data_IF_163872545951
#
_entry.id   IF_163872545951
#
_cell.length_a   1.000
_cell.length_b   1.000
_cell.length_c   1.000
_cell.angle_alpha   90.00
_cell.angle_beta   90.00
_cell.angle_gamma   90.00
#
_symmetry.space_group_name_H-M   'P 1'
#
loop_
_entity.id
_entity.type
_entity.pdbx_description
1 polymer ?
#
# COMPACT_ATOMS: atom_id res chain seq x y z
N UNK A 1 -50.19 25.89 5.82
CA UNK A 1 -49.23 24.89 5.18
C UNK A 1 -47.94 25.15 5.40
N UNK A 2 -47.34 23.89 6.11
CA UNK A 2 -45.57 23.51 5.65
C UNK A 2 -45.10 22.51 6.13
N UNK A 3 -45.00 21.64 5.36
CA UNK A 3 -44.38 20.61 5.48
C UNK A 3 -43.00 20.71 5.40
N UNK A 4 -42.19 20.43 6.39
CA UNK A 4 -40.99 20.50 6.77
C UNK A 4 -40.12 19.18 6.00
N UNK A 5 -39.50 19.49 4.76
CA UNK A 5 -38.95 18.60 4.32
C UNK A 5 -37.65 18.09 5.19
N UNK A 6 -37.16 17.09 5.54
CA UNK A 6 -36.24 16.71 6.00
C UNK A 6 -35.08 16.15 5.31
N UNK A 7 -34.27 16.98 4.94
CA UNK A 7 -32.78 16.41 4.20
C UNK A 7 -32.65 15.03 5.16
N UNK A 8 -32.73 14.09 4.50
CA UNK A 8 -31.58 12.85 4.96
C UNK A 8 -30.03 12.77 4.66
N UNK A 9 -29.82 13.30 5.69
CA UNK A 9 -27.94 13.55 5.17
C UNK A 9 -27.55 11.89 4.84
N UNK A 10 -27.32 11.53 3.88
CA UNK A 10 -27.15 10.64 3.40
C UNK A 10 -25.51 10.06 4.53
N UNK A 11 -26.06 9.13 4.96
CA UNK A 11 -24.94 8.76 5.90
C UNK A 11 -23.26 7.90 4.45
N UNK A 12 -22.46 9.00 4.53
CA UNK A 12 -20.85 8.97 3.80
C UNK A 12 -20.54 7.45 4.16
N UNK A 13 -20.67 6.55 3.22
CA UNK A 13 -19.61 5.25 3.84
C UNK A 13 -18.38 5.52 4.58
N UNK A 14 -18.29 4.99 5.38
CA UNK A 14 -16.80 5.24 5.46
C UNK A 14 -15.82 4.64 4.35
N UNK A 15 -15.01 5.46 3.79
CA UNK A 15 -14.18 5.16 2.42
C UNK A 15 -13.23 3.78 3.35
N UNK A 16 -12.52 2.79 2.86
CA UNK A 16 -11.38 1.61 3.31
C UNK A 16 -9.99 2.15 2.81
N UNK A 17 -10.12 2.79 4.20
CA UNK A 17 -7.79 3.47 3.88
C UNK A 17 -6.74 1.90 3.98
N UNK A 18 -6.58 2.25 2.85
CA UNK A 18 -5.16 1.32 3.04
C UNK A 18 -3.87 1.40 3.08
N UNK A 19 -2.33 1.06 3.51
CA UNK A 19 -0.87 1.78 3.58
C UNK A 19 -0.37 1.56 3.08
N UNK A 20 0.91 1.73 2.57
CA UNK A 20 1.95 1.14 1.70
C UNK A 20 3.08 1.32 2.48
N UNK A 21 4.11 1.18 3.43
CA UNK A 21 5.07 1.23 4.71
C UNK A 21 6.25 1.07 2.96
N UNK A 22 6.84 2.10 2.65
CA UNK A 22 7.90 2.37 2.11
C UNK A 22 9.25 3.30 2.88
N UNK A 23 9.19 2.92 4.30
CA UNK A 23 10.25 3.76 4.94
C UNK A 23 11.42 2.99 4.76
N UNK A 24 11.66 1.58 4.09
CA UNK A 24 13.18 0.90 4.10
C UNK A 24 13.69 1.37 2.61
N UNK A 25 12.85 1.48 1.47
CA UNK A 25 13.28 1.74 0.35
C UNK A 25 13.71 3.37 -0.41
N UNK A 26 12.96 3.88 1.15
CA UNK A 26 13.45 5.45 1.04
C UNK A 26 14.50 6.21 1.83
N UNK A 27 14.86 5.41 3.02
CA UNK A 27 15.72 5.94 3.64
C UNK A 27 17.19 5.42 2.95
N UNK A 28 17.19 4.27 2.02
CA UNK A 28 18.01 3.84 0.97
C UNK A 28 18.37 4.37 -0.17
N UNK A 29 17.41 5.88 -0.17
CA UNK A 29 17.45 6.53 -1.78
C UNK A 29 17.05 6.14 -2.83
N UNK A 30 16.75 4.64 -2.84
CA UNK A 30 16.10 3.75 -3.89
C UNK A 30 15.02 4.80 -4.84
N UNK A 31 14.15 5.23 -3.88
CA UNK A 31 12.42 5.42 -4.29
C UNK A 31 12.12 6.93 -3.82
N UNK A 32 11.77 7.84 -4.59
CA UNK A 32 11.65 9.48 -4.39
C UNK A 32 10.34 9.36 -4.24
N UNK A 33 9.71 9.52 -2.97
CA UNK A 33 8.26 9.84 -3.20
C UNK A 33 8.27 11.90 -3.09
N UNK A 34 7.81 12.08 -4.23
CA UNK A 34 7.55 13.67 -4.65
C UNK A 34 6.65 13.98 -3.38
N UNK A 35 5.96 13.84 -2.87
CA UNK A 35 4.85 14.30 -1.73
C UNK A 35 4.62 14.03 -0.73
N UNK A 36 4.80 12.87 0.03
CA UNK A 36 4.65 12.61 1.76
C UNK A 36 5.21 11.61 1.95
N UNK A 37 5.85 11.68 3.07
CA UNK A 37 6.78 10.49 4.40
C UNK A 37 6.22 9.12 3.79
N UNK A 38 7.87 8.54 4.01
CA UNK A 38 7.68 6.99 4.49
C UNK A 38 6.49 6.02 4.45
N UNK A 39 5.39 6.71 4.43
CA UNK A 39 4.01 5.31 4.26
C UNK A 39 2.93 6.64 3.32
N UNK A 40 3.03 5.62 2.13
CA UNK A 40 1.55 6.07 1.88
C UNK A 40 0.42 5.59 2.09
N UNK A 41 -0.89 6.78 2.13
CA UNK A 41 -2.44 6.00 2.45
C UNK A 41 -3.20 6.62 1.39
N UNK A 42 -3.66 5.40 1.13
CA UNK A 42 -4.64 5.09 -0.41
C UNK A 42 -6.18 5.25 0.00
N UNK A 43 -7.08 6.08 0.28
CA UNK A 43 -8.33 6.32 0.74
C UNK A 43 -9.44 6.14 -0.46
N UNK A 44 -9.96 5.25 -0.60
CA UNK A 44 -10.64 4.75 -1.77
C UNK A 44 -12.42 4.78 -1.08
N UNK A 45 -13.19 5.75 -1.81
CA UNK A 45 -14.99 5.92 -1.86
C UNK A 45 -15.66 4.67 -2.07
N UNK A 46 -14.94 3.67 -2.98
CA UNK A 46 -15.51 2.78 -3.82
C UNK A 46 -14.61 1.59 -3.78
N UNK A 47 -15.50 0.37 -3.91
CA UNK A 47 -15.23 -0.99 -3.85
C UNK A 47 -13.33 -1.38 -4.05
N UNK A 48 -12.51 -1.01 -3.55
CA UNK A 48 -11.08 -1.06 -3.71
C UNK A 48 -10.40 -2.35 -2.91
N UNK A 49 -9.90 -3.51 -3.38
CA UNK A 49 -9.20 -4.19 -2.69
C UNK A 49 -7.79 -4.31 -2.08
N UNK A 50 -7.43 -4.46 -1.12
CA UNK A 50 -5.70 -4.80 -0.61
C UNK A 50 -5.41 -5.90 -1.71
N UNK A 51 -5.62 -6.54 -2.29
CA UNK A 51 -5.14 -7.70 -3.38
C UNK A 51 -5.19 -7.00 -4.74
N UNK A 52 -5.68 -6.00 -4.80
CA UNK A 52 -5.26 -4.77 -5.77
C UNK A 52 -4.11 -3.89 -5.98
N UNK A 53 -4.52 -3.39 -4.81
CA UNK A 53 -3.39 -2.59 -4.37
C UNK A 53 -1.95 -3.19 -4.36
N UNK A 54 -1.70 -4.64 -3.66
CA UNK A 54 -0.27 -5.70 -4.35
C UNK A 54 -0.17 -5.51 -5.24
N UNK A 55 -0.90 -5.78 -6.41
CA UNK A 55 -0.85 -6.14 -7.93
C UNK A 55 0.19 -4.38 -8.35
N UNK A 56 -0.69 -3.20 -7.93
CA UNK A 56 -0.51 -2.33 -8.63
C UNK A 56 1.50 -1.79 -7.56
N UNK A 57 1.47 -1.90 -6.67
CA UNK A 57 2.58 -1.82 -6.13
C UNK A 57 3.59 -2.69 -7.08
N UNK A 58 3.61 -4.01 -6.96
CA UNK A 58 4.54 -5.00 -7.72
C UNK A 58 4.61 -4.46 -9.40
N UNK A 59 3.42 -4.04 -9.60
CA UNK A 59 3.23 -3.58 -11.17
C UNK A 59 4.58 -2.21 -11.45
N UNK A 60 4.32 -1.55 -10.35
CA UNK A 60 5.69 -0.22 -10.03
C UNK A 60 6.29 -1.08 -10.23
N UNK A 61 7.07 -1.45 -9.44
CA UNK A 61 8.25 -2.04 -8.60
C UNK A 61 8.60 -2.97 -9.77
N UNK A 62 8.42 -3.70 -11.23
CA UNK A 62 8.48 -4.35 -12.46
C UNK A 62 8.93 -3.06 -13.29
N UNK A 63 8.34 -1.82 -13.19
CA UNK A 63 8.49 -0.47 -14.37
C UNK A 63 9.60 -0.08 -14.37
N UNK A 64 10.17 0.06 -12.65
CA UNK A 64 11.69 0.42 -12.01
C UNK A 64 12.75 -0.25 -11.84
N UNK A 65 12.15 -1.78 -12.27
CA UNK A 65 13.54 -2.77 -12.36
C UNK A 65 13.87 -3.29 -10.96
N UNK A 66 13.21 -2.80 -9.75
CA UNK A 66 13.26 -2.88 -8.36
C UNK A 66 13.15 -4.30 -7.85
N UNK A 67 12.79 -5.12 -8.67
CA UNK A 67 11.79 -6.58 -8.24
C UNK A 67 12.76 -7.19 -7.58
N UNK A 68 14.18 -7.17 -7.85
CA UNK A 68 15.08 -7.77 -7.42
C UNK A 68 15.42 -7.97 -5.88
N UNK A 69 15.76 -6.49 -5.34
CA UNK A 69 15.75 -6.56 -4.06
C UNK A 69 14.79 -6.12 -3.39
N UNK A 70 13.23 -5.97 -3.51
CA UNK A 70 11.94 -5.57 -3.03
C UNK A 70 11.10 -6.56 -2.97
N UNK A 71 10.22 -6.99 -1.87
CA UNK A 71 9.08 -7.32 -2.04
C UNK A 71 7.89 -6.91 -1.46
N UNK A 72 6.40 -7.10 -1.48
CA UNK A 72 5.56 -6.76 -0.59
C UNK A 72 4.70 -7.70 -0.31
N UNK A 73 5.02 -7.32 1.04
CA UNK A 73 4.67 -8.52 2.17
C UNK A 73 3.02 -7.57 2.99
N UNK A 74 2.12 -8.36 3.67
CA UNK A 74 1.53 -7.80 4.28
C UNK A 74 1.96 -7.79 5.74
N UNK A 75 1.69 -6.07 6.18
CA UNK A 75 2.28 -6.39 7.68
C UNK A 75 1.47 -7.59 9.04
N UNK A 76 2.10 -7.97 9.77
CA UNK A 76 1.39 -9.16 10.99
C UNK A 76 0.89 -7.64 11.30
N UNK A 77 1.03 -6.87 12.16
CA UNK A 77 0.31 -6.00 12.66
C UNK A 77 -1.33 -5.43 12.59
N UNK A 78 -1.46 -5.14 11.37
CA UNK A 78 -1.87 -4.20 10.68
C UNK A 78 -2.78 -5.18 9.41
N UNK A 79 -4.06 -5.55 9.07
CA UNK A 79 -4.37 -6.28 7.85
C UNK A 79 -4.77 -5.14 6.70
N UNK A 80 -4.67 -3.95 6.95
CA UNK A 80 -4.80 -3.35 5.50
C UNK A 80 -3.40 -2.65 5.12
N UNK A 81 -2.32 -2.83 5.93
CA UNK A 81 -1.02 -2.45 5.28
C UNK A 81 -0.15 -3.22 4.81
N UNK A 82 0.24 -2.66 4.01
CA UNK A 82 1.67 -3.31 2.63
C UNK A 82 3.16 -2.99 3.78
N UNK A 83 4.05 -3.61 3.62
CA UNK A 83 5.30 -3.38 3.93
C UNK A 83 6.20 -3.58 2.40
N UNK A 84 7.11 -2.72 1.47
CA UNK A 84 8.11 -3.37 0.97
C UNK A 84 9.58 -3.82 1.96
N UNK A 85 9.85 -4.62 2.12
CA UNK A 85 10.90 -5.75 2.69
C UNK A 85 11.83 -6.06 1.40
N UNK A 86 12.96 -6.21 1.95
CA UNK A 86 14.09 -6.91 1.10
C UNK A 86 13.96 -8.13 1.09
N UNK A 87 14.98 -8.62 0.40
CA UNK A 87 14.96 -10.13 0.26
C UNK A 87 16.50 -10.29 0.98
N UNK A 88 16.42 -11.66 1.66
CA UNK A 88 17.02 -12.02 2.59
C UNK A 88 18.77 -13.01 1.44
N UNK A 89 19.52 -12.53 0.96
CA UNK A 89 20.37 -12.67 -0.30
C UNK A 89 21.11 -14.17 0.47
N UNK A 90 21.55 -13.56 1.73
CA UNK A 90 21.92 -15.09 2.80
C UNK A 90 21.12 -16.58 2.82
N UNK A 91 19.94 -16.02 2.66
CA UNK A 91 19.15 -17.63 2.71
C UNK A 91 19.00 -18.08 1.48
N UNK A 92 18.68 -17.83 -0.06
CA UNK A 92 18.92 -18.23 -0.79
C UNK A 92 19.92 -18.29 -1.77
N UNK A 93 21.26 -18.38 -1.05
CA UNK A 93 22.67 -18.88 -1.53
C UNK A 93 22.64 -20.22 -0.29
N UNK A 94 21.87 -20.95 0.48
CA UNK A 94 22.15 -21.89 0.78
C UNK A 94 21.19 -23.25 0.59
N UNK A 95 20.34 -22.73 -0.77
CA UNK A 95 19.14 -23.58 -1.09
C UNK A 95 19.28 -23.86 -2.69
N UNK A 96 20.86 -24.18 -2.92
CA UNK A 96 21.08 -24.52 -4.56
C UNK A 96 22.35 -25.40 -4.67
N UNK A 97 22.31 -26.28 -3.19
CA UNK A 97 23.06 -28.04 -3.43
C UNK A 97 21.76 -28.44 -2.82
#
# INVERSE_FOLDING_TARGET
MARGVAVKSSARKKGVAFVIDCSKPVDDEIMEIARLRRKITVTADSNFSKRYLKYLTKKYLKKYNIRDWLRVVASNKDRNVYELRYFNIEDDAAGDE
#
